data_IF_428467743821
#
_entry.id   IF_428467743821
#
_cell.length_a   1.000
_cell.length_b   1.000
_cell.length_c   1.000
_cell.angle_alpha   90.00
_cell.angle_beta   90.00
_cell.angle_gamma   90.00
#
_symmetry.space_group_name_H-M   'P 1'
#
loop_
_entity.id
_entity.type
_entity.pdbx_description
1 polymer ?
#
# COMPACT_ATOMS: atom_id res chain seq x y z
N UNK A 1 -14.08 18.37 1.05
CA UNK A 1 -13.52 17.00 1.46
C UNK A 1 -12.42 17.73 1.92
N UNK A 2 -11.69 17.42 3.63
CA UNK A 2 -10.55 17.71 4.34
C UNK A 2 -9.48 16.35 3.93
N UNK A 3 -8.51 16.55 3.48
CA UNK A 3 -8.03 14.84 3.17
C UNK A 3 -6.75 15.37 3.74
N UNK A 4 -6.67 15.94 5.13
CA UNK A 4 -5.55 15.66 6.19
C UNK A 4 -6.14 14.56 7.17
N UNK A 5 -5.36 14.21 7.86
CA UNK A 5 -5.40 12.79 9.06
C UNK A 5 -5.60 13.83 9.85
N UNK A 6 -5.93 12.95 10.95
CA UNK A 6 -6.69 13.69 12.29
C UNK A 6 -5.10 13.09 13.20
N UNK A 7 -5.28 13.96 14.43
CA UNK A 7 -3.91 13.74 14.96
C UNK A 7 -4.00 12.05 15.36
N UNK A 8 -5.19 11.41 15.79
CA UNK A 8 -5.64 10.27 16.12
C UNK A 8 -4.99 9.15 15.33
N UNK A 9 -4.93 9.69 13.93
CA UNK A 9 -4.90 8.75 12.50
C UNK A 9 -3.15 8.78 12.35
N UNK A 10 -2.19 9.99 12.85
CA UNK A 10 -1.20 10.09 12.84
C UNK A 10 -0.68 9.60 14.00
N UNK A 11 -0.87 9.42 14.93
CA UNK A 11 -0.56 9.18 16.27
C UNK A 11 -0.68 7.42 15.95
N UNK A 12 -1.93 6.88 15.53
CA UNK A 12 -1.68 5.26 15.35
C UNK A 12 -0.78 4.78 13.98
N UNK A 13 -0.52 5.60 13.00
CA UNK A 13 0.47 5.56 12.37
C UNK A 13 2.06 5.01 12.35
N UNK A 14 2.49 6.04 13.75
CA UNK A 14 3.37 6.24 13.94
C UNK A 14 3.49 4.82 14.75
N UNK A 15 2.62 4.87 16.01
CA UNK A 15 2.51 3.54 17.31
C UNK A 15 2.85 1.68 16.00
N UNK A 16 1.61 2.28 14.97
CA UNK A 16 1.47 0.62 13.99
C UNK A 16 2.87 0.71 13.73
N UNK A 17 3.47 1.60 13.02
CA UNK A 17 4.77 1.51 12.03
C UNK A 17 5.85 0.82 13.28
N UNK A 18 5.77 1.89 14.88
CA UNK A 18 7.33 1.09 15.13
C UNK A 18 6.85 0.07 15.75
N UNK A 19 5.30 -0.69 16.23
CA UNK A 19 5.23 -1.62 17.07
C UNK A 19 5.62 -3.32 15.63
N UNK A 20 5.06 -2.68 14.23
CA UNK A 20 5.78 -3.74 12.93
C UNK A 20 7.29 -4.02 12.86
N UNK A 21 7.81 -2.74 13.39
CA UNK A 21 9.51 -2.65 12.60
C UNK A 21 10.11 -3.37 13.88
N UNK A 22 9.59 -3.33 15.06
CA UNK A 22 10.08 -4.38 16.07
C UNK A 22 8.96 -5.85 16.13
N UNK A 23 8.30 -5.70 15.46
CA UNK A 23 7.82 -7.29 15.66
C UNK A 23 7.18 -7.58 14.00
N UNK A 24 8.65 -8.01 13.09
CA UNK A 24 8.33 -7.94 11.53
C UNK A 24 7.09 -9.27 11.25
N UNK A 25 6.70 -10.41 11.95
CA UNK A 25 5.90 -11.09 11.76
C UNK A 25 5.21 -11.46 13.41
N UNK A 26 4.11 -10.69 13.38
CA UNK A 26 3.41 -10.79 14.87
C UNK A 26 2.18 -11.80 14.29
N UNK A 27 1.90 -12.13 15.68
CA UNK A 27 0.82 -13.30 16.07
C UNK A 27 -0.29 -12.85 16.11
N UNK A 28 -1.14 -13.41 15.82
CA UNK A 28 -2.35 -12.57 15.93
C UNK A 28 -2.96 -12.47 18.06
N UNK A 29 -1.86 -12.90 18.40
CA UNK A 29 -2.50 -12.67 19.90
C UNK A 29 -1.44 -11.29 20.18
N UNK A 30 -0.41 -11.67 19.42
CA UNK A 30 0.43 -9.56 19.63
C UNK A 30 -0.46 -8.37 18.65
N UNK A 31 -1.09 -8.96 17.77
CA UNK A 31 -2.17 -7.88 17.34
C UNK A 31 -3.47 -7.86 18.00
N UNK A 32 -3.78 -8.55 18.92
CA UNK A 32 -5.14 -8.32 19.62
C UNK A 32 -4.24 -7.80 20.90
N UNK A 33 -3.51 -7.84 20.91
CA UNK A 33 -2.70 -6.97 22.34
C UNK A 33 -2.67 -5.60 22.23
N UNK A 34 -2.71 -5.34 20.91
CA UNK A 34 -2.68 -4.03 20.45
C UNK A 34 -4.19 -3.38 20.51
N UNK A 35 -4.86 -4.10 20.14
CA UNK A 35 -6.24 -3.98 20.36
C UNK A 35 -7.09 -3.56 18.34
N UNK A 36 -6.07 -4.61 17.97
CA UNK A 36 -6.58 -4.28 16.00
C UNK A 36 -7.54 -5.36 15.90
N UNK A 37 -7.22 -6.33 16.89
CA UNK A 37 -8.20 -7.70 16.84
C UNK A 37 -9.53 -7.40 16.82
N UNK A 38 -10.61 -7.29 16.00
CA UNK A 38 -12.25 -6.68 15.58
C UNK A 38 -12.01 -4.85 16.01
N UNK A 39 -11.27 -4.60 15.25
CA UNK A 39 -11.12 -2.83 15.21
C UNK A 39 -12.26 -2.67 14.39
N UNK A 40 -12.59 -3.08 13.32
CA UNK A 40 -13.88 -2.46 12.83
C UNK A 40 -14.91 -2.92 13.49
N UNK A 41 -15.18 -4.08 14.08
CA UNK A 41 -16.49 -4.40 15.07
C UNK A 41 -16.56 -3.16 15.93
N UNK A 42 -15.83 -1.97 16.32
CA UNK A 42 -15.82 -0.99 17.31
C UNK A 42 -17.05 0.04 17.24
N UNK A 43 -17.76 0.45 17.75
CA UNK A 43 -18.27 1.41 17.17
C UNK A 43 -17.73 3.16 17.16
N UNK A 44 -16.27 2.81 17.59
CA UNK A 44 -15.48 4.15 17.74
C UNK A 44 -14.52 4.26 16.47
N UNK A 45 -14.33 3.18 15.95
CA UNK A 45 -13.39 3.42 14.73
C UNK A 45 -14.11 2.87 13.16
N UNK A 46 -13.83 3.98 12.30
CA UNK A 46 -13.86 4.20 11.15
C UNK A 46 -12.93 3.10 10.03
N UNK A 47 -13.95 2.71 8.93
CA UNK A 47 -12.90 2.14 7.62
C UNK A 47 -12.07 3.17 7.45
N UNK A 48 -11.67 4.44 7.74
CA UNK A 48 -10.22 5.14 7.66
C UNK A 48 -9.55 5.36 8.55
N UNK A 49 -9.98 5.04 10.04
CA UNK A 49 -8.67 4.42 10.53
C UNK A 49 -8.15 3.25 10.46
N UNK A 50 -8.91 1.82 10.01
CA UNK A 50 -8.37 1.00 9.62
C UNK A 50 -7.68 1.11 8.38
N UNK A 51 -7.55 1.53 7.14
CA UNK A 51 -6.91 2.33 6.52
C UNK A 51 -5.50 2.81 6.65
N UNK A 52 -5.45 3.25 7.43
CA UNK A 52 -4.18 3.30 8.43
C UNK A 52 -3.17 2.39 8.80
N UNK A 53 -3.80 1.43 9.29
CA UNK A 53 -3.63 -0.35 9.92
C UNK A 53 -2.71 -1.03 8.52
N UNK A 54 -4.16 -0.69 7.67
CA UNK A 54 -3.54 -1.83 6.32
C UNK A 54 -2.82 -1.20 5.41
N UNK A 55 -2.53 0.12 5.42
CA UNK A 55 -0.80 0.50 4.82
C UNK A 55 0.44 0.26 5.72
N UNK A 56 0.16 0.28 6.46
CA UNK A 56 1.30 0.03 7.81
C UNK A 56 1.76 -1.47 7.47
N UNK A 57 0.75 -2.47 7.35
CA UNK A 57 0.85 -3.58 7.29
C UNK A 57 1.41 -4.20 5.93
N UNK A 58 1.07 -3.48 4.93
CA UNK A 58 1.18 -3.82 3.81
C UNK A 58 2.75 -3.20 3.50
N UNK A 59 2.94 -2.25 4.29
CA UNK A 59 4.53 -1.82 4.54
C UNK A 59 5.54 -2.58 5.22
N UNK A 60 5.22 -3.42 6.03
CA UNK A 60 6.12 -4.56 6.81
C UNK A 60 6.31 -5.68 6.00
N UNK A 61 4.68 -5.89 4.99
CA UNK A 61 4.76 -7.53 4.82
C UNK A 61 4.06 -8.43 5.30
N UNK A 62 3.72 -8.11 6.13
CA UNK A 62 2.46 -8.88 6.82
C UNK A 62 1.94 -9.76 6.05
N UNK A 63 1.76 -11.09 6.34
CA UNK A 63 1.05 -11.71 5.53
C UNK A 63 0.35 -13.39 6.32
N UNK A 64 -0.18 -12.66 7.21
CA UNK A 64 -1.31 -13.48 7.80
C UNK A 64 -2.79 -12.69 7.67
N UNK A 65 -3.86 -13.10 8.07
CA UNK A 65 -5.26 -13.11 8.37
C UNK A 65 -5.96 -12.05 8.55
N UNK A 66 -5.34 -11.28 9.07
CA UNK A 66 -6.30 -10.00 9.89
C UNK A 66 -6.49 -9.22 9.51
N UNK A 67 -6.43 -8.41 7.81
CA UNK A 67 -6.53 -7.65 6.75
C UNK A 67 -8.42 -8.73 6.17
N UNK A 68 -8.10 -9.73 5.86
CA UNK A 68 -9.29 -10.57 5.32
C UNK A 68 -10.25 -10.66 6.45
N UNK A 69 -9.99 -11.09 8.00
CA UNK A 69 -10.89 -10.91 8.91
C UNK A 69 -11.64 -10.18 9.08
N UNK A 70 -10.97 -8.84 9.04
CA UNK A 70 -11.14 -7.35 9.50
C UNK A 70 -12.23 -6.77 8.82
N UNK A 71 -12.02 -6.77 7.04
CA UNK A 71 -12.81 -6.50 6.01
C UNK A 71 -13.92 -7.51 5.83
N UNK A 72 -13.97 -8.91 6.36
CA UNK A 72 -14.79 -9.77 5.67
C UNK A 72 -15.36 -10.24 4.39
N UNK A 73 -16.79 -10.19 3.75
CA UNK A 73 -16.99 -10.83 2.54
C UNK A 73 -17.16 -9.48 1.61
N UNK A 74 -17.30 -8.78 2.25
CA UNK A 74 -17.38 -7.44 1.30
C UNK A 74 -16.69 -7.03 0.50
N UNK A 75 -16.91 -6.99 -0.95
CA UNK A 75 -16.47 -6.78 -1.95
C UNK A 75 -15.34 -5.16 -1.85
N UNK A 76 -16.30 -4.15 -1.35
CA UNK A 76 -15.54 -3.01 -1.71
C UNK A 76 -14.66 -2.57 -0.46
N UNK A 77 -14.94 -3.38 0.67
CA UNK A 77 -14.07 -3.03 1.91
C UNK A 77 -12.69 -3.62 1.22
N UNK A 78 -12.79 -5.24 0.76
CA UNK A 78 -11.70 -5.73 0.27
C UNK A 78 -10.52 -5.30 -0.84
N UNK A 79 -11.24 -4.50 -1.63
CA UNK A 79 -10.84 -3.75 -3.16
C UNK A 79 -9.85 -2.58 -2.32
N UNK A 80 -10.49 -2.10 -1.31
CA UNK A 80 -9.83 -0.88 -0.80
C UNK A 80 -8.87 -1.44 0.12
N UNK A 81 -8.89 -2.42 0.93
CA UNK A 81 -8.02 -2.91 1.78
C UNK A 81 -6.76 -3.52 1.21
N UNK A 82 -6.75 -4.07 -0.20
CA UNK A 82 -5.79 -4.41 -0.67
C UNK A 82 -4.92 -3.54 -1.48
N UNK A 83 -5.97 -1.93 -1.82
CA UNK A 83 -5.24 -0.67 -2.78
C UNK A 83 -4.17 -0.33 -1.24
N UNK A 84 -4.84 -0.53 0.04
CA UNK A 84 -3.92 0.65 1.06
C UNK A 84 -2.61 -0.68 1.05
N UNK A 85 -2.66 -2.09 0.96
CA UNK A 85 -2.03 -2.61 1.56
C UNK A 85 -0.74 -2.75 0.34
N UNK A 86 -1.35 -2.30 -0.96
CA UNK A 86 -0.07 -2.25 -2.41
C UNK A 86 0.55 -0.98 -1.87
N UNK A 87 -0.52 0.25 -1.57
CA UNK A 87 0.63 1.43 -1.10
C UNK A 87 1.08 1.45 -0.49
N UNK A 88 1.13 0.14 0.47
CA UNK A 88 2.19 0.20 1.72
C UNK A 88 3.26 -0.10 1.18
N UNK A 89 3.35 -1.19 0.63
CA UNK A 89 4.06 -2.34 -0.23
C UNK A 89 5.12 -1.42 -1.31
N UNK A 90 4.36 -0.54 -1.73
CA UNK A 90 4.97 0.52 -2.88
C UNK A 90 5.66 1.44 -2.17
N UNK A 91 5.34 2.32 -1.19
CA UNK A 91 5.99 3.02 -0.23
C UNK A 91 7.37 2.44 0.44
N UNK A 92 7.29 1.33 0.95
CA UNK A 92 9.04 0.35 1.22
C UNK A 92 9.51 0.50 0.58
N UNK A 93 9.13 -0.32 -0.95
CA UNK A 93 9.96 -0.18 -1.95
C UNK A 93 10.64 0.80 -2.80
N UNK A 94 9.91 2.11 -2.55
CA UNK A 94 10.62 3.73 -2.65
C UNK A 94 11.52 3.78 -1.90
N UNK A 95 11.58 3.90 -0.40
CA UNK A 95 12.18 4.25 0.68
C UNK A 95 13.58 3.12 0.96
N UNK A 96 13.49 2.11 0.28
CA UNK A 96 14.55 1.42 -0.05
C UNK A 96 15.10 1.52 -1.02
N UNK A 97 14.62 2.23 -2.00
CA UNK A 97 15.36 2.80 -3.36
C UNK A 97 16.42 4.09 -3.13
N UNK A 98 15.63 4.97 -2.56
CA UNK A 98 15.55 6.37 -1.90
C UNK A 98 17.21 6.39 -0.52
N UNK A 99 17.04 4.80 0.33
CA UNK A 99 17.67 4.97 0.80
C UNK A 99 19.30 4.59 0.48
N UNK A 100 19.35 3.46 -0.89
CA UNK A 100 20.45 2.74 -1.43
C UNK A 100 20.81 3.55 -2.29
N UNK A 101 20.00 4.27 -2.92
CA UNK A 101 20.66 5.50 -4.25
C UNK A 101 21.49 6.41 -3.64
N UNK A 102 21.19 6.86 -2.18
CA UNK A 102 22.01 7.88 -1.65
C UNK A 102 23.33 7.76 -1.04
N UNK A 103 23.13 6.44 -0.36
CA UNK A 103 24.19 6.04 -0.27
C UNK A 103 25.49 5.47 -0.92
N UNK A 104 25.31 4.60 -2.27
CA UNK A 104 25.93 4.16 -3.23
C UNK A 104 26.83 4.98 -3.80
N UNK A 105 27.93 4.91 -3.93
CA UNK A 105 29.08 5.35 -4.85
C UNK A 105 29.67 4.51 -6.39
N UNK A 106 29.18 5.07 -7.44
CA UNK A 106 29.97 5.08 -8.49
C UNK A 106 30.23 5.95 -9.37
N UNK A 107 31.35 5.68 -10.31
CA UNK A 107 32.16 6.91 -10.99
C UNK A 107 32.12 8.02 -10.58
N UNK A 108 33.03 7.88 -9.54
CA UNK A 108 33.06 8.98 -7.81
C UNK A 108 32.02 9.52 -7.91
N UNK A 109 30.64 9.26 -7.84
CA UNK A 109 29.94 10.29 -7.07
C UNK A 109 28.58 9.05 -6.91
N UNK A 110 27.48 9.31 -5.99
CA UNK A 110 26.18 8.83 -5.20
C UNK A 110 25.51 8.74 -6.49
N UNK A 111 25.32 7.53 -6.70
CA UNK A 111 24.44 6.65 -8.17
C UNK A 111 23.13 7.88 -8.18
N UNK A 112 22.42 8.28 -7.02
CA UNK A 112 21.09 9.07 -6.96
C UNK A 112 21.37 10.24 -7.72
N UNK A 113 22.69 11.09 -7.73
CA UNK A 113 23.19 12.19 -8.78
C UNK A 113 23.04 11.97 -10.22
N UNK A 114 22.93 10.89 -10.70
CA UNK A 114 22.31 10.85 -12.05
C UNK A 114 20.51 10.55 -12.28
N UNK A 115 20.51 11.61 -13.10
CA UNK A 115 19.43 11.74 -14.00
C UNK A 115 18.59 10.39 -14.11
N UNK A 116 18.78 9.74 -14.61
CA UNK A 116 18.54 7.93 -15.36
C UNK A 116 17.93 7.21 -13.74
N UNK A 117 18.58 7.33 -12.64
CA UNK A 117 18.40 6.70 -11.83
C UNK A 117 17.60 7.61 -10.83
N UNK A 118 17.56 9.06 -11.05
CA UNK A 118 16.87 9.94 -9.84
C UNK A 118 15.83 9.85 -10.08
N UNK A 119 15.27 10.07 -11.72
CA UNK A 119 13.68 10.38 -12.28
C UNK A 119 13.56 8.86 -11.92
N UNK A 120 13.86 8.15 -12.47
CA UNK A 120 13.32 6.49 -11.99
C UNK A 120 12.48 6.15 -11.03
N UNK A 121 13.27 6.45 -9.76
CA UNK A 121 12.56 6.66 -8.37
C UNK A 121 11.47 7.34 -7.91
N UNK A 122 11.56 8.64 -8.71
CA UNK A 122 10.94 9.64 -8.43
C UNK A 122 9.74 9.60 -9.14
N UNK A 123 9.69 8.81 -10.22
CA UNK A 123 8.48 8.42 -10.78
C UNK A 123 7.66 7.04 -10.35
N UNK A 124 8.37 6.31 -9.80
CA UNK A 124 7.84 5.37 -8.47
C UNK A 124 7.25 5.94 -7.70
N UNK A 125 8.14 6.82 -6.85
CA UNK A 125 7.50 8.11 -5.55
C UNK A 125 5.47 8.85 -6.30
N UNK A 126 6.07 9.25 -7.33
CA UNK A 126 4.51 9.58 -7.79
C UNK A 126 3.67 8.86 -8.49
N UNK A 127 3.95 7.57 -8.79
CA UNK A 127 2.58 6.29 -8.89
C UNK A 127 1.97 6.33 -7.57
N UNK A 128 2.86 5.94 -5.97
CA UNK A 128 2.72 5.22 -5.03
C UNK A 128 2.11 6.34 -4.60
N UNK A 129 2.25 8.33 -4.74
CA UNK A 129 1.63 8.87 -3.58
C UNK A 129 -0.12 8.86 -4.56
N UNK A 130 -0.47 8.76 -5.92
CA UNK A 130 -1.34 8.91 -6.85
C UNK A 130 -2.21 7.65 -6.30
N UNK A 131 -1.54 6.72 -6.09
CA UNK A 131 -2.36 5.44 -5.58
C UNK A 131 -2.77 5.68 -4.15
N UNK A 132 -1.98 5.93 -3.14
CA UNK A 132 -2.38 6.44 -1.73
C UNK A 132 -3.52 7.79 -1.93
N UNK A 133 -3.59 8.48 -2.75
CA UNK A 133 -5.11 9.57 -2.89
C UNK A 133 -6.40 8.60 -3.14
N UNK A 134 -5.96 8.05 -4.16
CA UNK A 134 -7.10 6.82 -4.29
C UNK A 134 -7.35 6.15 -3.34
N UNK A 135 -6.77 5.62 -2.60
CA UNK A 135 -6.90 4.31 -1.42
C UNK A 135 -7.63 4.89 -0.72
N UNK A 136 -6.89 6.39 -0.30
CA UNK A 136 -7.52 7.16 1.05
C UNK A 136 -9.43 7.62 0.46
N UNK A 137 -9.24 7.89 -0.62
CA UNK A 137 -10.46 8.45 -1.41
C UNK A 137 -11.87 6.96 -1.09
N UNK A 138 -10.89 5.97 -1.52
CA UNK A 138 -11.86 4.45 -0.92
C UNK A 138 -12.11 4.65 0.24
N UNK A 139 -11.42 4.79 1.31
CA UNK A 139 -11.66 4.49 2.32
C UNK A 139 -12.78 5.48 3.10
N UNK A 140 -12.82 6.60 2.72
CA UNK A 140 -13.57 7.60 2.94
C UNK A 140 -14.72 7.41 2.42
N UNK A 141 -15.10 6.84 1.16
CA UNK A 141 -15.99 6.75 1.07
C UNK A 141 -16.91 5.40 1.40
N UNK A 142 -15.88 4.58 1.77
CA UNK A 142 -16.57 3.19 2.45
C UNK A 142 -17.31 3.96 4.03
N UNK A 143 -16.26 4.38 4.93
CA UNK A 143 -16.50 5.35 6.18
C UNK A 143 -17.84 5.94 6.60
N UNK A 144 -17.89 6.65 5.12
CA UNK A 144 -19.39 8.08 4.43
C UNK A 144 -20.82 6.94 4.09
N UNK A 145 -20.44 6.12 4.04
CA UNK A 145 -21.12 5.52 2.97
C UNK A 145 -21.68 5.63 1.93
N UNK A 146 -20.95 6.59 0.96
CA UNK A 146 -21.12 7.23 0.12
C UNK A 146 -21.56 6.37 -1.61
N UNK A 147 -22.04 6.53 -1.86
CA UNK A 147 -22.56 5.78 -3.45
C UNK A 147 -21.32 5.78 -4.24
N UNK A 148 -20.25 6.45 -4.23
CA UNK A 148 -19.57 6.30 -5.23
C UNK A 148 -18.21 5.07 -4.97
N UNK A 149 -18.33 4.85 -3.59
CA UNK A 149 -17.67 3.76 -3.04
C UNK A 149 -17.51 2.47 -4.00
N UNK A 150 -17.98 1.98 -4.86
CA UNK A 150 -18.07 1.07 -5.72
C UNK A 150 -17.12 1.57 -6.71
N UNK A 151 -16.94 2.60 -7.37
CA UNK A 151 -15.89 3.43 -8.37
C UNK A 151 -14.93 3.79 -7.82
N UNK A 152 -14.98 4.11 -6.77
CA UNK A 152 -13.54 4.69 -5.69
C UNK A 152 -12.62 3.14 -5.26
N UNK A 153 -12.88 1.81 -4.83
CA UNK A 153 -12.62 1.26 -4.76
C UNK A 153 -12.27 0.83 -5.94
N UNK A 154 -12.62 0.19 -6.98
CA UNK A 154 -12.38 -0.51 -8.18
C UNK A 154 -11.22 0.99 -8.74
N UNK A 155 -10.93 2.02 -9.02
CA UNK A 155 -10.28 2.75 -9.37
C UNK A 155 -8.98 2.82 -8.09
N UNK A 156 -8.93 2.72 -7.19
CA UNK A 156 -7.95 2.40 -5.96
C UNK A 156 -7.65 1.10 -6.35
N UNK A 157 -8.15 -0.01 -6.16
CA UNK A 157 -7.31 -1.00 -6.90
C UNK A 157 -7.09 -1.51 -7.61
N UNK A 158 -7.07 -0.81 -9.08
CA UNK A 158 -6.56 -1.06 -10.25
C UNK A 158 -4.93 -0.30 -10.27
N UNK A 159 -5.13 0.85 -9.82
CA UNK A 159 -4.07 1.95 -9.64
C UNK A 159 -3.28 1.38 -8.40
N UNK A 160 -3.22 0.96 -7.36
CA UNK A 160 -2.78 1.10 -6.14
C UNK A 160 -1.52 -0.36 -6.64
N UNK A 161 -2.05 -1.55 -7.28
CA UNK A 161 -1.44 -2.77 -7.09
C UNK A 161 -0.53 -2.59 -8.89
N UNK A 162 -0.80 -1.87 -9.29
CA UNK A 162 0.16 -1.70 -11.12
C UNK A 162 1.37 -0.73 -10.04
N UNK A 163 0.80 0.54 -9.10
CA UNK A 163 1.85 0.91 -8.79
C UNK A 163 3.02 0.49 -8.06
N UNK A 164 2.07 -0.44 -7.33
CA UNK A 164 3.14 -1.16 -6.12
C UNK A 164 4.46 -2.53 -7.09
N UNK A 165 3.54 -2.93 -7.79
CA UNK A 165 4.55 -3.08 -8.66
C UNK A 165 5.43 -2.84 -9.50
N UNK A 166 5.03 -1.51 -10.20
CA UNK A 166 5.97 -0.52 -10.87
C UNK A 166 7.29 -0.56 -9.75
N UNK A 167 6.80 0.31 -8.61
CA UNK A 167 7.26 0.63 -7.17
C UNK A 167 8.51 -0.37 -7.18
N UNK A 168 8.23 -1.27 -6.77
CA UNK A 168 8.89 -2.59 -6.79
C UNK A 168 10.28 -3.11 -8.23
N UNK A 169 9.72 -2.86 -9.56
CA UNK A 169 10.97 -3.07 -9.99
C UNK A 169 11.87 -1.95 -10.24
N UNK A 170 11.08 -0.82 -10.01
CA UNK A 170 12.42 0.45 -10.09
C UNK A 170 13.09 -0.01 -9.31
N UNK A 171 12.97 -0.17 -7.38
CA UNK A 171 13.71 -0.53 -6.62
C UNK A 171 14.71 -1.39 -6.93
N UNK A 172 14.17 -2.70 -7.58
CA UNK A 172 14.90 -3.86 -7.51
C UNK A 172 16.10 -3.10 -9.22
N UNK A 173 15.60 -2.16 -9.86
CA UNK A 173 16.43 -1.95 -11.27
C UNK A 173 17.69 -0.98 -10.02
N UNK A 174 17.06 -0.13 -8.92
CA UNK A 174 18.50 0.84 -8.62
C UNK A 174 19.22 0.01 -8.10
N UNK A 175 19.03 -0.50 -7.10
CA UNK A 175 19.67 -1.59 -6.75
C UNK A 175 20.72 -2.81 -7.42
N UNK A 176 20.37 -2.81 -8.61
CA UNK A 176 21.01 -3.88 -9.50
C UNK A 176 21.14 -4.88 -9.16
N UNK A 177 22.35 -5.25 -9.54
CA UNK A 177 22.85 -7.25 -8.80
C UNK A 177 21.82 -7.49 -7.78
N UNK A 178 22.19 -6.78 -6.47
CA UNK A 178 22.00 -7.27 -5.03
C UNK A 178 20.09 -7.37 -4.95
N UNK A 179 19.29 -6.39 -5.75
CA UNK A 179 18.30 -6.61 -5.45
C UNK A 179 17.52 -7.44 -6.49
N UNK A 180 17.98 -8.27 -6.51
CA UNK A 180 17.55 -9.95 -7.41
C UNK A 180 17.96 -11.34 -6.17
N UNK A 181 18.96 -11.25 -5.45
CA UNK A 181 19.40 -11.49 -4.74
C UNK A 181 18.88 -12.13 -3.36
N UNK A 182 18.39 -13.25 -2.91
CA UNK A 182 17.69 -13.57 -1.28
C UNK A 182 17.93 -13.14 -0.15
N UNK A 183 19.28 -12.27 -0.02
CA UNK A 183 19.54 -11.80 0.79
C UNK A 183 18.96 -10.16 0.87
N UNK A 184 18.22 -10.00 0.07
CA UNK A 184 17.65 -8.12 -0.22
C UNK A 184 16.34 -8.72 -0.11
N UNK A 185 15.42 -7.90 0.93
CA UNK A 185 14.08 -7.96 0.73
C UNK A 185 13.06 -7.53 -0.10
N UNK A 186 14.01 -7.14 -1.13
CA UNK A 186 13.06 -6.12 -2.30
C UNK A 186 11.96 -7.36 -3.25
N UNK A 187 12.43 -8.91 -3.13
CA UNK A 187 12.13 -9.68 -4.01
C UNK A 187 10.70 -10.14 -3.46
N UNK A 188 10.48 -10.05 -2.05
CA UNK A 188 9.50 -10.56 -1.15
C UNK A 188 8.12 -9.46 -1.59
N UNK A 189 8.30 -8.19 -1.36
CA UNK A 189 7.83 -7.23 -1.95
C UNK A 189 7.39 -6.88 -3.14
N UNK A 190 8.01 -7.74 -4.30
CA UNK A 190 7.74 -7.34 -5.39
C UNK A 190 6.76 -8.81 -5.60
N UNK A 191 6.93 -10.20 -5.00
CA UNK A 191 5.87 -11.28 -4.92
C UNK A 191 4.46 -10.96 -4.47
N UNK A 192 4.36 -10.24 -3.25
CA UNK A 192 3.59 -9.54 -2.64
C UNK A 192 2.26 -8.72 -3.52
N UNK A 193 3.55 -7.85 -4.47
CA UNK A 193 2.71 -7.32 -5.46
C UNK A 193 2.06 -8.02 -5.97
N UNK A 194 2.52 -8.69 -6.67
CA UNK A 194 2.19 -9.58 -7.96
C UNK A 194 0.99 -10.44 -7.85
N UNK A 195 1.12 -10.85 -6.23
CA UNK A 195 -0.09 -11.57 -5.42
C UNK A 195 -1.34 -10.33 -5.66
N UNK A 196 -0.89 -9.27 -5.01
CA UNK A 196 -2.53 -8.76 -4.86
C UNK A 196 -2.83 -7.89 -6.71
N UNK A 197 -1.99 -7.88 -7.64
CA UNK A 197 -2.53 -7.62 -8.52
C UNK A 197 -3.76 -8.69 -8.97
N UNK A 198 -3.66 -9.74 -8.76
CA UNK A 198 -4.47 -11.16 -9.43
C UNK A 198 -5.58 -11.09 -8.21
N UNK A 199 -5.76 -10.67 -7.00
CA UNK A 199 -6.53 -10.78 -6.26
C UNK A 199 -7.59 -9.96 -6.28
N UNK A 200 -8.86 -10.77 -6.49
CA UNK A 200 -10.30 -10.02 -6.66
C UNK A 200 -10.09 -9.37 -8.22
N UNK A 201 -9.30 -9.39 -9.37
CA UNK A 201 -9.25 -9.33 -10.70
C UNK A 201 -8.15 -8.94 -10.41
N UNK A 202 -7.34 -8.30 -11.94
CA UNK A 202 -6.79 -7.92 -12.43
C UNK A 202 -7.23 -5.75 -12.41
N UNK A 203 -6.22 -5.21 -12.54
CA UNK A 203 -6.31 -3.55 -12.99
C UNK A 203 -7.34 -3.29 -14.52
N UNK A 204 -7.44 -4.33 -14.87
CA UNK A 204 -7.75 -3.97 -16.46
C UNK A 204 -9.36 -4.73 -16.14
N UNK A 205 -9.60 -5.50 -15.55
CA UNK A 205 -11.33 -5.83 -14.90
C UNK A 205 -11.89 -4.44 -14.53
N UNK A 206 -11.42 -3.99 -13.55
CA UNK A 206 -11.74 -2.45 -12.86
C UNK A 206 -11.81 -1.23 -13.67
N UNK A 207 -10.92 -1.61 -14.15
CA UNK A 207 -11.21 -0.25 -15.55
C UNK A 207 -12.39 -0.52 -16.14
N UNK A 208 -12.59 -1.60 -16.40
CA UNK A 208 -14.16 -2.32 -17.31
C UNK A 208 -15.40 -1.74 -16.50
N UNK A 209 -15.41 -2.14 -15.34
CA UNK A 209 -16.42 -1.53 -14.52
C UNK A 209 -16.54 -0.01 -14.41
N UNK A 210 -15.62 0.50 -14.00
CA UNK A 210 -14.90 2.11 -14.08
C UNK A 210 -15.78 2.96 -15.97
N UNK A 211 -15.41 2.08 -16.82
CA UNK A 211 -15.59 2.45 -18.19
C UNK A 211 -17.18 2.56 -18.07
N UNK A 212 -17.73 1.31 -17.47
CA UNK A 212 -19.06 1.00 -17.92
C UNK A 212 -20.16 1.74 -16.74
N UNK A 213 -19.82 2.37 -15.56
CA UNK A 213 -20.25 3.11 -14.64
C UNK A 213 -20.28 4.63 -15.49
N UNK A 214 -19.03 5.24 -15.70
CA UNK A 214 -19.66 6.48 -16.08
C UNK A 214 -19.78 6.62 -17.74
N UNK A 215 -19.61 5.48 -18.79
CA UNK A 215 -20.66 5.20 -19.75
C UNK A 215 -21.75 5.56 -19.89
N UNK A 216 -22.92 4.58 -19.16
CA UNK A 216 -23.80 4.18 -18.82
C UNK A 216 -24.70 4.83 -18.28
N UNK A 217 -24.04 6.37 -17.54
CA UNK A 217 -25.08 7.52 -17.12
C UNK A 217 -24.97 8.71 -18.27
#
# INVERSE_FOLDING_TARGET
MDFSFTQEQDDLRRETRAFLDANPSPTDEQLAEQGWVGFLASDDATFLDAAVLFEELGRSLYDGSYIADEVGDDRDRRLAACALEAVGIGSKAVELAVAYVSQREQFGRKIGSYQAVSHSVVDAYVAVELARSLAYWAAWTIAENDPQAPLACAAAKSQATEAAVFACERSIQAHGGIGFTWEHPLHRYYKRALKLESVLGYGRVHRAEIAESLLSS
#
